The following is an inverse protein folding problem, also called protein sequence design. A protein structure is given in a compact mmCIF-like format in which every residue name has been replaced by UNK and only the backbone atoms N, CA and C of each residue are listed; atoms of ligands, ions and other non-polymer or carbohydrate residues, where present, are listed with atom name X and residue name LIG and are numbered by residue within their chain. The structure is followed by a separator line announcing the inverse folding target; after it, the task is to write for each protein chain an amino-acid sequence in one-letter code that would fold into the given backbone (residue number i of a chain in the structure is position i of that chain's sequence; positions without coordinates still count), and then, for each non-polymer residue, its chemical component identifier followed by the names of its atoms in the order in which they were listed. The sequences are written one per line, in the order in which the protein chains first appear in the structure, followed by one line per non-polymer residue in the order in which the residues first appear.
data_IF_500478947111
#
_entry.id   IF_500478947111
#
_cell.length_a   1.000
_cell.length_b   1.000
_cell.length_c   1.000
_cell.angle_alpha   90.00
_cell.angle_beta   90.00
_cell.angle_gamma   90.00
#
_symmetry.space_group_name_H-M   'P 1'
#
loop_
_entity.id
_entity.type
_entity.pdbx_description
1 polymer ?
#
# COMPACT_ATOMS: atom_id res chain seq x y z
N UNK A 1 -7.41 -16.57 -8.16
CA UNK A 1 -5.82 -16.42 -7.69
C UNK A 1 -5.07 -15.67 -8.46
N UNK A 2 -4.98 -14.45 -9.17
CA UNK A 2 -4.34 -13.71 -10.04
C UNK A 2 -3.26 -12.93 -9.33
N UNK A 3 -2.64 -14.08 -10.24
CA UNK A 3 -1.28 -13.83 -9.94
C UNK A 3 -0.43 -12.29 -10.79
N UNK A 4 -0.66 -10.89 -10.34
CA UNK A 4 -0.46 -9.81 -10.81
C UNK A 4 1.42 -10.31 -10.39
N UNK A 5 1.76 -10.03 -12.27
CA UNK A 5 3.26 -9.80 -12.31
C UNK A 5 3.74 -8.74 -11.84
N UNK A 6 3.84 -8.42 -10.37
CA UNK A 6 4.74 -7.31 -10.07
C UNK A 6 5.52 -6.94 -10.56
N UNK A 7 5.98 -6.18 -11.14
CA UNK A 7 7.12 -5.71 -11.69
C UNK A 7 8.27 -4.78 -11.19
N UNK A 8 8.05 -4.27 -9.60
CA UNK A 8 8.56 -3.81 -8.07
C UNK A 8 7.64 -4.08 -7.20
N UNK A 9 9.30 -3.95 -6.13
CA UNK A 9 8.89 -4.02 -5.05
C UNK A 9 8.00 -2.88 -4.38
N UNK A 10 8.30 -2.18 -4.71
CA UNK A 10 7.29 -0.63 -4.13
C UNK A 10 5.88 -0.94 -4.75
N UNK A 11 5.56 -1.75 -6.04
CA UNK A 11 4.17 -1.61 -6.18
C UNK A 11 3.52 -3.09 -5.81
N UNK A 12 4.46 -3.73 -5.25
CA UNK A 12 4.22 -5.20 -4.25
C UNK A 12 3.65 -4.76 -2.80
N UNK A 13 4.44 -3.66 -2.34
CA UNK A 13 4.50 -2.93 -0.48
C UNK A 13 2.70 -2.10 -0.83
N UNK A 14 3.11 -1.39 -1.53
CA UNK A 14 1.34 -0.58 -1.85
C UNK A 14 0.26 -1.05 -2.05
N UNK A 15 0.29 -2.39 -3.17
CA UNK A 15 -0.88 -3.36 -3.16
C UNK A 15 -0.89 -3.74 -1.66
N UNK A 16 0.09 -4.30 -1.07
CA UNK A 16 -0.38 -5.35 0.34
C UNK A 16 -1.14 -4.33 1.10
N UNK A 17 -0.55 -2.84 1.35
CA UNK A 17 -0.80 -1.67 2.13
C UNK A 17 -2.89 -1.50 1.53
N UNK A 18 -2.61 -1.55 0.60
CA UNK A 18 -3.83 -1.36 -0.40
C UNK A 18 -5.40 -2.25 0.63
N UNK A 19 -4.91 -3.54 0.06
CA UNK A 19 -5.40 -4.77 0.05
C UNK A 19 -5.66 -4.88 2.11
N UNK A 20 -4.84 -5.16 2.53
CA UNK A 20 -4.84 -4.32 4.32
C UNK A 20 -6.07 -3.41 4.72
N UNK A 21 -5.83 -2.26 3.96
CA UNK A 21 -6.63 -1.07 4.23
C UNK A 21 -8.14 -1.56 4.20
N UNK A 22 -8.42 -2.47 2.88
CA UNK A 22 -9.95 -2.42 2.32
C UNK A 22 -10.24 -3.91 3.20
N UNK A 23 -9.35 -4.38 3.64
CA UNK A 23 -10.18 -5.39 4.72
C UNK A 23 -9.71 -4.94 5.90
N UNK A 24 -9.50 -4.34 6.92
CA UNK A 24 -9.19 -3.45 7.67
C UNK A 24 -10.70 -2.97 7.28
N UNK A 25 -11.35 -2.64 6.76
CA UNK A 25 -12.56 -1.55 6.48
C UNK A 25 -14.10 -2.34 6.44
N UNK A 26 -13.98 -3.35 5.40
CA UNK A 26 -14.71 -4.74 5.66
C UNK A 26 -14.80 -5.23 6.94
N UNK A 27 -14.00 -5.49 7.24
CA UNK A 27 -14.23 -5.40 8.91
C UNK A 27 -14.32 -4.39 10.12
N UNK A 28 -14.78 -3.44 9.51
CA UNK A 28 -14.98 -2.47 10.64
C UNK A 28 -14.17 -2.01 11.90
N UNK A 29 -12.72 -2.56 11.10
CA UNK A 29 -11.73 -1.74 11.77
C UNK A 29 -11.14 -0.28 11.67
N UNK A 30 -11.52 0.38 12.62
CA UNK A 30 -11.30 2.02 12.68
C UNK A 30 -9.76 2.27 13.15
N UNK A 31 -8.99 1.33 13.99
CA UNK A 31 -7.90 1.73 14.29
C UNK A 31 -6.78 0.82 14.01
N UNK A 32 -5.69 1.37 13.07
CA UNK A 32 -4.87 0.25 12.29
C UNK A 32 -3.50 1.01 12.75
N UNK A 33 -2.41 0.69 12.57
CA UNK A 33 -1.17 0.41 12.74
C UNK A 33 -0.33 -0.37 11.43
N UNK A 34 0.27 0.18 10.44
CA UNK A 34 1.05 -0.79 9.73
C UNK A 34 2.43 -0.18 9.47
N UNK A 35 3.69 -1.40 9.12
CA UNK A 35 4.24 -0.98 9.29
C UNK A 35 5.64 -1.27 7.88
N UNK A 36 5.91 -0.67 7.71
CA UNK A 36 6.75 -1.32 6.21
C UNK A 36 8.46 -0.58 6.45
N UNK A 37 9.51 -1.19 6.06
CA UNK A 37 10.80 -0.99 5.84
C UNK A 37 10.94 0.13 4.67
N UNK A 38 10.07 0.10 3.62
CA UNK A 38 10.06 0.78 2.09
C UNK A 38 9.84 2.29 2.89
N UNK A 39 10.89 3.12 3.21
CA UNK A 39 11.15 4.53 3.20
C UNK A 39 10.53 5.46 1.67
N UNK A 40 10.37 4.56 0.80
CA UNK A 40 9.68 5.21 -0.72
C UNK A 40 8.29 5.15 0.00
N UNK A 41 7.19 3.91 -0.30
CA UNK A 41 6.57 3.79 0.36
C UNK A 41 5.88 4.96 1.82
N UNK A 42 6.41 4.55 3.04
CA UNK A 42 6.29 5.76 3.64
C UNK A 42 6.32 7.14 3.56
N UNK A 43 7.07 7.52 2.59
CA UNK A 43 6.67 8.99 2.44
C UNK A 43 5.68 9.36 1.05
N UNK A 44 5.51 7.98 0.21
CA UNK A 44 4.34 8.38 -0.32
C UNK A 44 3.15 8.62 0.31
N UNK A 45 2.82 7.63 1.15
CA UNK A 45 1.94 8.07 1.88
C UNK A 45 1.17 8.96 2.97
N UNK A 46 2.86 9.24 3.77
CA UNK A 46 2.96 10.29 5.38
C UNK A 46 3.00 11.45 4.26
N UNK A 47 3.31 11.66 3.05
CA UNK A 47 3.54 13.40 2.98
C UNK A 47 2.90 13.48 1.25
N UNK A 48 1.67 12.79 1.21
CA UNK A 48 0.79 12.61 0.12
C UNK A 48 1.75 12.74 -1.00
N UNK A 49 2.75 12.21 -1.50
CA UNK A 49 3.79 12.92 -2.60
C UNK A 49 3.25 11.83 -3.71
N UNK A 50 3.24 11.96 -4.62
CA UNK A 50 2.85 11.06 -5.89
C UNK A 50 4.16 10.58 -6.53
N UNK A 51 4.14 9.47 -5.95
CA UNK A 51 5.23 8.92 -6.49
C UNK A 51 4.61 8.21 -7.96
N UNK A 52 5.49 8.04 -9.17
CA UNK A 52 4.48 7.91 -10.48
C UNK A 52 4.29 6.25 -10.59
N UNK A 53 5.00 5.45 -9.81
CA UNK A 53 5.16 4.07 -9.97
C UNK A 53 4.02 3.45 -8.94
N UNK A 54 3.69 3.77 -8.05
CA UNK A 54 2.25 3.62 -7.22
C UNK A 54 0.83 4.73 -7.84
N UNK A 55 1.09 5.46 -8.54
CA UNK A 55 -0.04 6.37 -8.96
C UNK A 55 -1.73 5.54 -9.23
N UNK A 56 -2.40 5.76 -8.28
CA UNK A 56 -3.50 5.26 -9.17
C UNK A 56 -4.02 3.72 -8.53
N UNK A 57 -2.50 3.05 -7.41
CA UNK A 57 -2.94 1.99 -6.39
C UNK A 57 -4.00 2.64 -5.67
#
# INVERSE_FOLDING_TARGET
MIHQIISSPLVAEALAVREALQTASSLNVTHLRMFSDNQTLIRAITDKRFEKEIYGI
#
